data_IF_245352917673
#
_entry.id   IF_245352917673
#
_cell.length_a   1.000
_cell.length_b   1.000
_cell.length_c   1.000
_cell.angle_alpha   90.00
_cell.angle_beta   90.00
_cell.angle_gamma   90.00
#
_symmetry.space_group_name_H-M   'P 1'
#
loop_
_entity.id
_entity.type
_entity.pdbx_description
1 polymer ?
#
# COMPACT_ATOMS: atom_id res chain seq x y z
N UNK A 1 -15.54 136.68 6.82
CA UNK A 1 -15.05 137.18 5.75
C UNK A 1 -16.71 138.01 5.43
N UNK A 2 -16.91 139.05 5.45
CA UNK A 2 -18.29 139.52 4.35
C UNK A 2 -18.65 139.01 3.45
N UNK A 3 -19.57 138.15 3.47
CA UNK A 3 -20.51 137.70 2.02
C UNK A 3 -21.60 138.63 2.22
N UNK A 4 -21.79 139.70 2.18
CA UNK A 4 -22.48 140.75 1.90
C UNK A 4 -24.35 139.91 1.52
N UNK A 5 -24.93 139.59 2.35
CA UNK A 5 -26.32 138.76 2.59
C UNK A 5 -27.03 140.05 2.08
N UNK A 6 -26.79 141.01 2.04
CA UNK A 6 -27.91 142.46 1.06
C UNK A 6 -27.51 141.85 -0.65
N UNK A 7 -26.15 141.45 -0.94
CA UNK A 7 -26.05 141.36 -2.39
C UNK A 7 -26.59 139.83 -3.04
N UNK A 8 -26.63 138.97 -2.29
CA UNK A 8 -27.13 137.67 -2.19
C UNK A 8 -28.85 137.90 -2.76
N UNK A 9 -29.46 138.45 -1.65
CA UNK A 9 -31.16 139.06 -1.59
C UNK A 9 -31.47 139.77 -3.20
N UNK A 10 -30.28 140.56 -3.43
CA UNK A 10 -30.88 141.67 -4.31
C UNK A 10 -30.58 141.04 -5.82
N UNK A 11 -29.40 139.61 -6.00
CA UNK A 11 -29.24 138.76 -6.64
C UNK A 11 -30.25 137.85 -7.00
N UNK A 12 -31.32 136.94 -6.00
CA UNK A 12 -31.91 136.44 -5.98
C UNK A 12 -33.49 137.41 -5.93
N UNK A 13 -33.70 138.40 -5.59
CA UNK A 13 -35.06 139.22 -5.94
C UNK A 13 -34.94 140.07 -7.38
N UNK A 14 -33.79 140.32 -7.95
CA UNK A 14 -33.69 140.43 -9.67
C UNK A 14 -33.92 139.22 -10.56
N UNK A 15 -33.13 138.33 -10.08
CA UNK A 15 -33.54 136.78 -10.22
C UNK A 15 -34.78 136.51 -10.53
N UNK A 16 -35.57 136.54 -9.49
CA UNK A 16 -37.11 136.35 -10.00
C UNK A 16 -37.99 137.48 -10.80
N UNK A 17 -37.05 138.99 -10.35
CA UNK A 17 -37.75 140.04 -11.16
C UNK A 17 -37.77 139.56 -12.85
N UNK A 18 -36.55 138.68 -13.11
CA UNK A 18 -36.08 138.93 -14.95
C UNK A 18 -36.91 137.33 -14.72
N UNK A 19 -37.24 136.43 -14.34
CA UNK A 19 -37.54 135.08 -14.69
C UNK A 19 -39.42 135.44 -14.85
N UNK A 20 -40.19 136.07 -14.17
CA UNK A 20 -41.07 137.09 -13.94
C UNK A 20 -41.20 137.81 -15.04
N UNK A 21 -40.89 138.46 -15.73
CA UNK A 21 -40.89 139.30 -17.12
C UNK A 21 -40.88 138.45 -18.42
N UNK A 22 -40.95 137.19 -18.56
CA UNK A 22 -41.19 136.52 -19.81
C UNK A 22 -41.75 135.05 -19.58
N UNK A 23 -42.59 135.32 -18.60
CA UNK A 23 -43.92 134.18 -18.72
C UNK A 23 -45.17 134.51 -19.23
N UNK A 24 -45.36 134.33 -21.08
CA UNK A 24 -47.06 134.52 -20.98
C UNK A 24 -48.18 133.78 -20.48
N UNK A 25 -49.34 134.31 -19.95
CA UNK A 25 -50.50 133.63 -18.81
C UNK A 25 -49.91 131.93 -19.19
N UNK A 26 -49.89 131.67 -21.11
CA UNK A 26 -49.87 130.60 -21.72
C UNK A 26 -49.13 129.76 -20.85
N UNK A 27 -47.46 130.17 -20.88
CA UNK A 27 -46.82 128.81 -20.43
C UNK A 27 -46.69 128.61 -18.52
N UNK A 28 -47.44 129.76 -18.35
CA UNK A 28 -47.75 129.40 -16.42
C UNK A 28 -48.98 128.39 -16.55
N UNK A 29 -49.85 128.68 -17.67
CA UNK A 29 -51.02 127.31 -17.69
C UNK A 29 -50.42 126.25 -18.07
N UNK A 30 -49.72 125.92 -18.97
CA UNK A 30 -48.84 124.86 -19.71
C UNK A 30 -48.14 124.29 -18.46
N UNK A 31 -47.05 125.04 -17.71
CA UNK A 31 -46.30 124.77 -16.67
C UNK A 31 -47.48 124.17 -15.17
N UNK A 32 -48.37 124.82 -14.96
CA UNK A 32 -49.16 123.96 -13.91
C UNK A 32 -50.22 123.04 -14.23
N UNK A 33 -50.55 123.06 -15.82
CA UNK A 33 -51.07 121.65 -16.09
C UNK A 33 -50.52 120.28 -16.55
N UNK A 34 -49.35 120.65 -16.86
CA UNK A 34 -47.87 119.52 -17.01
C UNK A 34 -47.60 119.43 -15.21
N UNK A 35 -47.70 119.97 -14.12
CA UNK A 35 -47.71 119.70 -12.58
C UNK A 35 -48.86 118.56 -12.08
N UNK A 36 -50.13 119.03 -12.75
CA UNK A 36 -51.15 118.58 -12.13
C UNK A 36 -51.15 116.87 -12.93
N UNK A 37 -50.70 117.33 -14.20
CA UNK A 37 -51.10 115.70 -14.77
C UNK A 37 -49.55 115.09 -14.31
N UNK A 38 -48.75 115.36 -13.45
CA UNK A 38 -47.83 114.48 -12.87
C UNK A 38 -48.43 114.42 -11.60
N UNK A 39 -48.97 115.09 -10.87
CA UNK A 39 -49.44 114.20 -9.59
C UNK A 39 -50.50 113.36 -9.64
N UNK A 40 -51.40 113.65 -11.23
CA UNK A 40 -52.20 112.55 -11.34
C UNK A 40 -51.73 111.60 -11.37
N UNK A 41 -50.29 111.29 -12.41
CA UNK A 41 -49.78 110.11 -12.60
C UNK A 41 -48.61 109.72 -11.46
N UNK A 42 -48.15 110.48 -10.21
CA UNK A 42 -48.03 110.34 -9.10
C UNK A 42 -49.08 109.38 -8.23
N UNK A 43 -50.41 109.93 -8.12
CA UNK A 43 -51.17 109.57 -7.19
C UNK A 43 -51.94 108.46 -8.09
N UNK A 44 -51.78 107.85 -9.54
CA UNK A 44 -52.20 106.49 -9.50
C UNK A 44 -51.13 105.39 -9.30
N UNK A 45 -49.82 106.03 -9.49
CA UNK A 45 -48.83 105.12 -8.79
C UNK A 45 -49.14 104.75 -7.23
N UNK A 46 -49.07 105.41 -6.77
CA UNK A 46 -49.43 105.86 -5.14
C UNK A 46 -50.18 104.49 -4.88
N UNK A 47 -51.84 105.01 -5.41
CA UNK A 47 -52.80 103.90 -5.30
C UNK A 47 -52.55 102.52 -5.90
N UNK A 48 -52.13 102.51 -6.93
CA UNK A 48 -51.43 100.82 -7.28
C UNK A 48 -50.21 100.02 -6.22
N UNK A 49 -49.42 101.46 -5.87
CA UNK A 49 -48.84 100.67 -4.90
C UNK A 49 -49.32 100.19 -3.72
N UNK A 50 -50.20 101.00 -3.62
CA UNK A 50 -51.22 100.88 -2.33
C UNK A 50 -51.38 99.39 -2.85
N UNK A 51 -52.06 99.03 -3.62
CA UNK A 51 -53.52 97.80 -3.73
C UNK A 51 -52.02 96.53 -3.90
N UNK A 52 -50.64 96.60 -4.43
CA UNK A 52 -49.84 95.63 -4.35
C UNK A 52 -49.02 95.94 -2.92
N UNK A 53 -49.26 96.62 -2.14
CA UNK A 53 -48.40 96.10 -0.73
C UNK A 53 -49.78 95.35 -0.06
N UNK A 54 -51.10 95.93 0.12
CA UNK A 54 -52.02 95.03 0.62
C UNK A 54 -52.31 93.53 0.27
N UNK A 55 -52.11 93.05 -1.48
CA UNK A 55 -52.16 92.03 -1.64
C UNK A 55 -50.81 91.36 -0.71
N UNK A 56 -49.69 91.70 -0.39
CA UNK A 56 -48.71 91.51 -0.15
C UNK A 56 -48.86 91.02 1.07
N UNK A 57 -49.69 92.13 2.15
CA UNK A 57 -50.05 91.79 3.56
C UNK A 57 -51.22 90.31 3.68
N UNK A 58 -51.88 90.08 2.43
CA UNK A 58 -53.24 88.76 2.29
C UNK A 58 -52.25 88.05 2.31
N UNK A 59 -50.90 87.92 1.41
CA UNK A 59 -49.79 87.00 1.38
C UNK A 59 -49.18 86.45 2.43
N UNK A 60 -48.78 87.23 2.96
CA UNK A 60 -48.14 87.15 4.63
C UNK A 60 -48.64 86.61 5.49
N UNK A 61 -49.90 86.82 5.66
CA UNK A 61 -51.47 86.17 6.05
C UNK A 61 -51.47 85.21 6.05
N UNK A 62 -51.87 84.59 4.93
CA UNK A 62 -51.73 83.65 4.11
C UNK A 62 -50.52 82.34 4.67
N UNK A 63 -49.91 82.73 4.31
CA UNK A 63 -47.95 82.41 5.06
C UNK A 63 -48.02 82.03 6.41
N UNK A 64 -48.33 82.89 7.16
CA UNK A 64 -48.52 82.77 8.22
C UNK A 64 -49.68 81.97 9.16
N UNK A 65 -50.65 81.36 8.29
CA UNK A 65 -52.05 80.51 8.44
C UNK A 65 -50.79 79.03 7.97
N UNK A 66 -50.15 79.14 6.99
CA UNK A 66 -49.63 77.84 6.35
C UNK A 66 -48.71 77.34 7.31
N UNK A 67 -48.15 78.07 8.20
CA UNK A 67 -47.11 77.74 8.90
C UNK A 67 -47.60 77.12 10.15
N UNK A 68 -48.55 78.31 10.05
CA UNK A 68 -49.26 77.65 12.16
C UNK A 68 -49.97 76.09 11.69
N UNK A 69 -50.83 75.94 10.48
CA UNK A 69 -51.35 74.57 10.24
C UNK A 69 -50.10 73.64 9.90
N UNK A 70 -49.49 73.89 9.70
CA UNK A 70 -47.70 72.89 9.67
C UNK A 70 -47.29 72.49 10.96
N UNK A 71 -47.16 73.76 11.31
CA UNK A 71 -46.47 73.30 12.96
C UNK A 71 -47.74 72.27 13.74
N UNK A 72 -48.95 72.59 13.83
CA UNK A 72 -49.87 71.95 14.41
C UNK A 72 -50.02 70.41 13.48
N UNK A 73 -50.08 70.30 12.37
CA UNK A 73 -49.81 68.78 11.91
C UNK A 73 -48.95 68.01 12.48
N UNK A 74 -47.91 68.57 12.26
CA UNK A 74 -46.39 68.27 12.81
C UNK A 74 -46.11 67.85 14.21
N UNK A 75 -46.98 69.05 14.88
CA UNK A 75 -47.43 68.42 16.83
C UNK A 75 -48.43 66.91 16.87
N UNK A 76 -49.55 66.63 16.15
CA UNK A 76 -50.36 65.89 15.61
C UNK A 76 -49.93 64.39 15.07
N UNK A 77 -48.58 64.50 14.55
CA UNK A 77 -47.64 63.69 13.80
C UNK A 77 -47.11 63.01 14.96
N UNK A 78 -46.22 63.99 15.80
CA UNK A 78 -45.45 63.58 17.00
C UNK A 78 -46.13 63.01 18.33
N UNK A 79 -47.55 63.63 18.19
CA UNK A 79 -48.90 62.78 19.66
C UNK A 79 -48.96 61.72 18.72
N UNK A 80 -49.53 61.42 17.80
CA UNK A 80 -49.63 59.97 17.30
C UNK A 80 -49.11 59.11 17.28
N UNK A 81 -47.92 59.73 16.79
CA UNK A 81 -46.31 58.48 16.93
C UNK A 81 -45.79 57.94 18.52
N UNK A 82 -46.11 58.98 19.19
CA UNK A 82 -45.61 59.31 20.52
C UNK A 82 -47.14 58.12 21.12
N UNK A 83 -48.21 57.53 20.78
CA UNK A 83 -48.99 57.68 21.38
C UNK A 83 -49.68 55.88 21.26
N UNK A 84 -49.49 55.33 20.68
CA UNK A 84 -50.44 54.20 20.68
C UNK A 84 -50.30 52.65 20.03
N UNK A 85 -49.00 52.20 19.67
CA UNK A 85 -48.23 51.37 18.99
C UNK A 85 -47.31 50.32 19.30
N UNK A 86 -47.05 49.27 19.32
CA UNK A 86 -45.80 48.89 19.51
C UNK A 86 -45.24 47.66 18.23
N UNK A 87 -44.95 48.34 17.12
CA UNK A 87 -44.81 47.38 16.07
C UNK A 87 -44.06 46.14 16.16
N UNK A 88 -44.34 45.16 15.29
CA UNK A 88 -44.22 44.24 16.00
C UNK A 88 -42.86 43.59 14.79
N UNK A 89 -42.26 42.68 15.08
CA UNK A 89 -41.19 41.99 14.21
C UNK A 89 -41.37 42.24 12.78
N UNK A 90 -42.65 41.96 12.49
CA UNK A 90 -42.62 42.05 10.93
C UNK A 90 -43.34 43.66 10.68
N UNK A 91 -43.41 44.74 10.81
CA UNK A 91 -43.69 45.57 10.56
C UNK A 91 -43.32 46.78 9.56
N UNK A 92 -42.77 46.22 8.11
CA UNK A 92 -42.37 46.54 6.92
C UNK A 92 -43.06 45.60 6.28
N UNK A 93 -43.40 45.53 5.25
CA UNK A 93 -43.98 45.01 3.73
C UNK A 93 -43.63 45.76 2.68
N UNK A 94 -42.35 45.26 1.81
CA UNK A 94 -42.12 45.23 0.52
C UNK A 94 -43.18 45.08 -0.57
N UNK A 95 -43.59 45.78 -1.40
CA UNK A 95 -44.35 45.76 -2.61
C UNK A 95 -43.46 45.88 -4.07
N UNK A 96 -42.98 45.15 -4.43
CA UNK A 96 -42.48 44.94 -6.21
C UNK A 96 -43.34 44.86 -7.37
N UNK A 97 -43.22 46.21 -8.25
CA UNK A 97 -44.05 46.50 -8.78
C UNK A 97 -43.24 46.26 -10.63
N UNK A 98 -43.61 45.40 -11.08
CA UNK A 98 -42.94 44.73 -12.04
C UNK A 98 -43.17 45.77 -13.17
N UNK A 99 -42.27 46.71 -14.04
CA UNK A 99 -42.53 47.51 -14.73
C UNK A 99 -42.50 46.91 -16.39
N UNK A 100 -43.00 46.21 -17.07
CA UNK A 100 -43.31 45.96 -18.65
C UNK A 100 -42.67 46.20 -19.40
N UNK A 101 -42.56 48.03 -19.36
CA UNK A 101 -42.34 48.02 -20.36
C UNK A 101 -40.45 48.39 -20.45
N UNK A 102 -40.05 47.95 -19.03
CA UNK A 102 -38.14 48.03 -18.73
C UNK A 102 -38.40 46.48 -18.90
N UNK A 103 -36.82 45.90 -20.21
CA UNK A 103 -36.62 44.69 -20.57
C UNK A 103 -36.24 44.21 -19.04
N UNK A 104 -36.52 43.01 -18.70
CA UNK A 104 -35.61 41.78 -17.58
C UNK A 104 -34.05 42.44 -18.33
N UNK A 105 -33.19 42.57 -17.79
CA UNK A 105 -31.99 42.13 -17.98
C UNK A 105 -31.48 40.79 -17.49
N UNK A 106 -31.29 40.16 -18.77
CA UNK A 106 -30.93 38.30 -18.82
C UNK A 106 -29.94 38.11 -17.66
N UNK A 107 -30.15 37.22 -17.18
CA UNK A 107 -29.48 36.50 -16.37
C UNK A 107 -28.64 35.16 -16.97
N UNK A 108 -27.09 35.76 -17.15
CA UNK A 108 -26.69 34.61 -17.70
C UNK A 108 -26.35 33.23 -16.38
N UNK A 109 -26.14 32.05 -17.03
CA UNK A 109 -26.22 30.57 -16.01
C UNK A 109 -24.87 29.85 -16.79
N UNK A 110 -24.33 29.53 -16.80
CA UNK A 110 -23.11 28.97 -17.42
C UNK A 110 -22.93 27.41 -17.10
N UNK A 111 -22.51 26.39 -17.71
CA UNK A 111 -23.14 24.70 -17.47
C UNK A 111 -21.67 24.47 -18.37
N UNK A 112 -21.07 23.52 -17.82
CA UNK A 112 -20.12 22.09 -18.94
C UNK A 112 -21.54 21.22 -18.96
N UNK A 113 -21.01 20.43 -20.09
CA UNK A 113 -22.04 19.04 -20.62
C UNK A 113 -21.40 18.05 -20.18
N UNK A 114 -20.30 17.91 -19.99
CA UNK A 114 -19.25 17.11 -18.98
C UNK A 114 -18.41 17.45 -18.04
N UNK A 115 -18.00 15.96 -17.24
CA UNK A 115 -17.00 16.44 -15.94
C UNK A 115 -15.63 16.22 -16.97
N UNK A 116 -15.56 15.19 -17.66
CA UNK A 116 -14.05 14.79 -17.93
C UNK A 116 -14.56 14.59 -19.58
N UNK A 117 -13.58 14.82 -20.24
CA UNK A 117 -13.36 14.50 -21.87
C UNK A 117 -12.08 13.91 -21.76
N UNK A 118 -12.02 13.33 -23.26
CA UNK A 118 -10.54 12.54 -23.27
C UNK A 118 -10.00 13.73 -24.27
N UNK A 119 -8.34 13.52 -24.77
CA UNK A 119 -7.78 14.15 -25.75
C UNK A 119 -8.60 13.71 -27.16
N UNK A 120 -9.05 15.08 -27.77
CA UNK A 120 -9.44 14.61 -29.02
C UNK A 120 -11.20 15.00 -28.98
N UNK A 121 -11.45 15.23 -27.97
CA UNK A 121 -12.73 15.54 -27.33
C UNK A 121 -13.01 16.63 -28.05
N UNK A 122 -14.16 17.01 -27.58
CA UNK A 122 -15.39 18.54 -27.84
C UNK A 122 -15.67 18.70 -26.27
N UNK A 123 -15.09 19.84 -25.54
CA UNK A 123 -15.14 20.40 -24.42
C UNK A 123 -16.82 21.96 -24.98
N UNK A 124 -18.03 21.32 -24.85
CA UNK A 124 -19.08 21.68 -24.52
C UNK A 124 -19.61 22.70 -23.70
N UNK A 125 -19.64 23.66 -23.50
CA UNK A 125 -20.53 24.84 -22.77
C UNK A 125 -21.93 25.25 -22.86
N UNK A 126 -23.01 25.30 -22.07
CA UNK A 126 -24.18 25.73 -22.09
C UNK A 126 -24.25 26.71 -21.75
N UNK A 127 -24.48 28.17 -22.66
CA UNK A 127 -24.26 29.48 -21.67
C UNK A 127 -26.27 29.48 -21.97
N UNK A 128 -27.25 29.74 -20.80
CA UNK A 128 -28.62 30.14 -20.70
C UNK A 128 -28.90 31.35 -19.97
N UNK A 129 -30.15 31.65 -20.62
CA UNK A 129 -30.45 33.09 -20.12
C UNK A 129 -31.67 32.76 -19.24
N UNK A 130 -32.26 33.39 -18.13
CA UNK A 130 -33.50 33.43 -17.35
C UNK A 130 -34.47 33.76 -18.56
N UNK A 131 -34.80 34.64 -19.75
CA UNK A 131 -35.59 35.13 -20.50
C UNK A 131 -35.14 35.50 -21.58
N UNK A 132 -36.14 34.83 -22.58
CA UNK A 132 -36.07 35.09 -24.04
C UNK A 132 -35.32 36.84 -24.50
N UNK A 133 -34.19 35.92 -25.16
CA UNK A 133 -34.10 37.76 -26.30
C UNK A 133 -34.82 38.50 -26.81
N UNK A 134 -34.69 39.58 -27.04
CA UNK A 134 -35.29 40.84 -27.84
C UNK A 134 -34.80 41.00 -28.73
N UNK A 135 -33.61 41.10 -28.75
CA UNK A 135 -32.16 41.90 -29.65
C UNK A 135 -30.92 40.64 -29.63
N UNK A 136 -30.20 40.62 -30.31
CA UNK A 136 -28.80 39.80 -29.96
C UNK A 136 -28.10 40.31 -29.01
N UNK A 137 -27.63 39.14 -28.45
CA UNK A 137 -26.91 39.78 -27.18
C UNK A 137 -24.91 39.24 -27.10
N UNK A 138 -24.02 39.64 -26.90
CA UNK A 138 -22.86 39.70 -27.33
C UNK A 138 -22.58 38.95 -25.93
N UNK A 139 -22.30 37.73 -25.60
CA UNK A 139 -21.49 37.18 -24.46
C UNK A 139 -19.90 37.21 -24.43
N UNK A 140 -19.23 37.88 -23.43
CA UNK A 140 -18.07 38.09 -23.14
C UNK A 140 -17.65 36.38 -21.92
N UNK A 141 -16.67 36.01 -22.71
CA UNK A 141 -15.73 34.81 -21.72
C UNK A 141 -14.24 34.85 -21.53
N UNK A 142 -13.98 34.33 -20.62
CA UNK A 142 -12.52 33.96 -20.63
C UNK A 142 -12.07 32.38 -20.42
N UNK A 143 -11.32 31.73 -21.00
CA UNK A 143 -10.83 30.80 -21.22
C UNK A 143 -9.34 30.79 -20.28
N UNK A 144 -9.57 30.12 -19.36
CA UNK A 144 -8.43 30.01 -17.85
C UNK A 144 -8.76 28.60 -17.51
N UNK A 145 -7.61 27.94 -16.72
CA UNK A 145 -7.55 26.55 -16.21
C UNK A 145 -6.17 26.16 -16.38
N UNK A 146 -5.18 25.07 -16.32
CA UNK A 146 -4.33 24.12 -16.60
C UNK A 146 -3.79 24.10 -18.14
N UNK A 147 -4.68 23.69 -18.61
CA UNK A 147 -4.28 23.37 -20.65
C UNK A 147 -4.32 24.92 -21.14
N UNK A 148 -2.93 24.58 -21.65
CA UNK A 148 -2.52 25.65 -23.00
C UNK A 148 -3.43 26.26 -23.95
N UNK A 149 -3.52 26.94 -24.24
CA UNK A 149 -4.19 27.26 -25.74
C UNK A 149 -3.06 26.61 -26.81
N UNK A 150 -3.87 26.13 -27.61
CA UNK A 150 -2.30 25.96 -29.18
C UNK A 150 -2.00 24.99 -28.88
N UNK A 151 -1.89 24.10 -27.42
CA UNK A 151 -1.19 23.24 -27.45
C UNK A 151 -2.24 21.94 -27.37
N UNK A 152 -3.13 22.28 -26.60
CA UNK A 152 -4.13 21.02 -25.69
C UNK A 152 -5.56 21.14 -25.69
N UNK A 153 -5.94 22.75 -26.77
CA UNK A 153 -7.24 23.07 -26.91
C UNK A 153 -7.07 24.03 -28.33
N UNK A 154 -7.56 24.11 -29.52
CA UNK A 154 -7.88 25.32 -29.99
C UNK A 154 -8.76 26.54 -29.64
N UNK A 155 -8.45 27.42 -28.91
CA UNK A 155 -9.16 28.68 -28.58
C UNK A 155 -9.83 29.30 -29.24
N UNK A 156 -11.48 29.43 -28.70
CA UNK A 156 -12.31 30.16 -29.48
C UNK A 156 -11.72 31.53 -29.65
N UNK A 157 -12.36 32.21 -31.66
CA UNK A 157 -11.42 33.70 -31.57
C UNK A 157 -13.37 34.05 -31.30
N UNK A 158 -12.58 34.94 -30.14
CA UNK A 158 -13.48 36.23 -29.72
C UNK A 158 -14.81 35.49 -28.56
N UNK A 159 -15.77 36.86 -28.68
CA UNK A 159 -16.47 36.51 -27.84
C UNK A 159 -17.63 35.96 -28.58
N UNK A 160 -19.02 35.37 -28.21
CA UNK A 160 -20.24 34.60 -28.45
C UNK A 160 -21.53 35.33 -28.29
N UNK A 161 -22.09 35.88 -29.59
CA UNK A 161 -23.43 35.92 -29.87
C UNK A 161 -24.59 34.88 -29.98
N UNK A 162 -25.57 35.59 -28.67
CA UNK A 162 -26.60 34.69 -28.79
C UNK A 162 -27.48 35.90 -29.35
N UNK A 163 -28.75 34.84 -29.82
CA UNK A 163 -29.39 35.61 -31.14
C UNK A 163 -30.94 35.62 -30.68
N UNK A 164 -31.32 36.44 -30.94
CA UNK A 164 -33.01 37.29 -31.12
C UNK A 164 -33.45 36.04 -30.98
N UNK A 165 -34.65 35.70 -29.56
CA UNK A 165 -35.53 34.84 -29.15
C UNK A 165 -34.81 33.22 -28.73
N UNK A 166 -32.99 33.41 -28.99
CA UNK A 166 -32.27 32.44 -28.03
C UNK A 166 -32.85 32.27 -26.76
N UNK A 167 -32.87 31.03 -26.14
CA UNK A 167 -32.74 31.38 -24.48
C UNK A 167 -31.18 30.62 -23.93
N UNK A 168 -30.68 30.11 -24.89
CA UNK A 168 -29.40 29.37 -24.62
C UNK A 168 -28.61 29.03 -25.86
N UNK A 169 -27.27 29.14 -25.66
CA UNK A 169 -26.28 28.90 -26.72
C UNK A 169 -25.38 28.21 -26.53
N UNK A 170 -24.45 27.42 -27.41
CA UNK A 170 -23.77 26.66 -26.90
C UNK A 170 -22.16 26.72 -27.35
N UNK A 171 -21.44 26.96 -26.34
CA UNK A 171 -19.54 27.27 -26.69
C UNK A 171 -18.77 25.88 -26.57
N UNK A 172 -18.53 25.43 -27.61
CA UNK A 172 -17.53 24.48 -28.24
C UNK A 172 -16.10 24.57 -27.82
N UNK A 173 -15.60 23.75 -27.64
CA UNK A 173 -13.23 23.92 -28.00
C UNK A 173 -13.20 22.69 -28.40
N UNK A 174 -12.62 22.81 -29.39
CA UNK A 174 -12.21 21.24 -30.20
C UNK A 174 -10.49 21.32 -29.12
N UNK A 175 -10.43 20.13 -28.33
CA UNK A 175 -9.48 19.59 -27.49
C UNK A 175 -8.36 18.71 -28.76
N UNK A 176 -7.15 19.03 -28.84
CA UNK A 176 -6.10 18.66 -29.57
C UNK A 176 -5.90 17.42 -28.86
N UNK A 177 -5.55 16.65 -29.88
CA UNK A 177 -4.86 15.26 -29.09
C UNK A 177 -3.29 14.96 -29.77
N UNK A 178 -2.52 14.71 -29.02
CA UNK A 178 -1.06 14.47 -29.66
C UNK A 178 -0.56 13.07 -28.82
N UNK A 179 0.81 13.04 -28.34
CA UNK A 179 1.24 11.69 -27.75
C UNK A 179 1.95 11.87 -26.68
N UNK A 180 2.24 13.23 -26.11
CA UNK A 180 2.72 13.39 -25.11
C UNK A 180 2.23 13.32 -23.45
N UNK A 181 3.00 12.60 -23.11
CA UNK A 181 2.74 11.71 -21.57
C UNK A 181 2.83 13.26 -20.65
N UNK A 182 1.37 13.17 -20.57
CA UNK A 182 1.06 14.05 -19.25
C UNK A 182 0.11 14.17 -18.42
N UNK A 183 -0.16 14.89 -17.06
CA UNK A 183 -1.31 14.73 -16.15
C UNK A 183 -2.85 15.55 -16.79
N UNK A 184 -3.41 14.87 -16.35
CA UNK A 184 -4.83 15.25 -16.95
C UNK A 184 -5.13 17.43 -16.62
N UNK A 185 -5.61 17.65 -17.44
CA UNK A 185 -5.92 19.28 -17.75
C UNK A 185 -6.99 19.67 -17.40
N UNK A 186 -7.19 21.10 -17.34
CA UNK A 186 -8.45 21.41 -17.08
C UNK A 186 -8.98 22.55 -17.90
N UNK A 187 -10.04 22.64 -18.58
CA UNK A 187 -10.47 23.74 -19.43
C UNK A 187 -11.44 24.21 -18.47
N UNK A 188 -10.98 25.52 -18.21
CA UNK A 188 -12.46 26.50 -17.26
C UNK A 188 -13.01 27.79 -18.17
N UNK A 189 -14.13 28.40 -18.52
CA UNK A 189 -15.16 29.08 -19.08
C UNK A 189 -15.47 30.02 -17.84
N UNK A 190 -15.41 30.89 -18.02
CA UNK A 190 -16.18 31.94 -17.11
C UNK A 190 -16.47 33.30 -17.67
N UNK A 191 -17.95 34.02 -18.11
CA UNK A 191 -18.42 34.69 -18.41
C UNK A 191 -17.88 35.63 -17.46
N UNK A 192 -17.88 37.02 -18.35
CA UNK A 192 -17.61 38.39 -18.08
C UNK A 192 -18.42 39.38 -18.02
N UNK A 193 -18.77 40.60 -16.71
CA UNK A 193 -19.48 40.94 -17.38
C UNK A 193 -19.34 41.86 -18.48
N UNK A 194 -20.76 42.53 -18.99
CA UNK A 194 -20.60 43.20 -20.23
C UNK A 194 -20.80 44.80 -19.23
N UNK A 195 -19.49 45.49 -19.84
CA UNK A 195 -19.82 47.38 -19.75
C UNK A 195 -20.80 47.58 -19.84
N UNK A 196 -21.59 47.70 -20.56
CA UNK A 196 -22.74 48.30 -21.29
C UNK A 196 -23.79 47.88 -20.44
N UNK A 197 -23.81 46.73 -19.65
CA UNK A 197 -24.93 46.28 -18.52
C UNK A 197 -26.12 45.68 -19.46
N UNK A 198 -25.76 44.99 -20.27
CA UNK A 198 -26.61 43.95 -21.09
C UNK A 198 -27.69 42.71 -20.68
N UNK A 199 -26.45 42.11 -19.45
CA UNK A 199 -27.11 41.00 -18.66
C UNK A 199 -26.17 41.10 -17.91
N UNK A 200 -26.78 40.53 -16.57
CA UNK A 200 -26.14 40.14 -15.57
C UNK A 200 -25.87 38.61 -15.36
N UNK A 201 -24.42 38.20 -14.47
CA UNK A 201 -24.47 37.28 -14.72
C UNK A 201 -24.51 36.45 -12.83
N UNK A 202 -25.18 35.00 -13.30
CA UNK A 202 -25.37 34.08 -11.77
C UNK A 202 -24.55 33.72 -10.81
N UNK A 203 -24.40 33.30 -9.88
CA UNK A 203 -23.47 32.92 -9.29
C UNK A 203 -22.61 31.54 -10.18
N UNK A 204 -23.59 30.80 -11.10
CA UNK A 204 -22.85 29.94 -11.94
C UNK A 204 -22.34 30.29 -13.05
N UNK A 205 -21.10 31.65 -12.91
CA UNK A 205 -20.83 32.16 -13.99
C UNK A 205 -19.54 31.34 -14.38
N UNK A 206 -19.10 30.17 -14.13
CA UNK A 206 -17.72 29.86 -14.39
C UNK A 206 -17.67 27.94 -14.57
N UNK A 207 -17.72 27.33 -15.51
CA UNK A 207 -17.51 25.96 -15.62
C UNK A 207 -16.55 25.14 -16.11
N UNK A 208 -15.95 24.29 -15.58
CA UNK A 208 -14.53 23.88 -15.69
C UNK A 208 -15.18 22.10 -16.38
N UNK A 209 -14.22 21.92 -17.37
CA UNK A 209 -14.10 20.08 -17.70
C UNK A 209 -13.26 19.54 -17.78
N UNK A 210 -12.52 18.45 -16.68
CA UNK A 210 -11.53 17.62 -17.28
C UNK A 210 -10.97 17.56 -18.39
N UNK A 211 -9.87 17.80 -19.03
CA UNK A 211 -9.38 16.88 -20.11
C UNK A 211 -8.41 15.54 -19.45
N UNK A 212 -8.56 14.39 -20.26
CA UNK A 212 -8.04 13.45 -19.47
C UNK A 212 -6.79 12.72 -20.37
N UNK A 213 -5.79 12.81 -20.53
CA UNK A 213 -4.34 12.30 -21.26
C UNK A 213 -4.75 10.56 -20.89
N UNK A 214 -4.78 10.46 -22.25
CA UNK A 214 -4.54 8.76 -21.91
C UNK A 214 -2.85 7.46 -22.29
N UNK A 215 -2.23 8.64 -22.44
CA UNK A 215 -0.67 8.73 -23.11
C UNK A 215 0.03 8.00 -21.82
N UNK A 216 0.76 7.00 -22.53
CA UNK A 216 1.84 6.57 -22.14
C UNK A 216 3.24 6.64 -22.61
N UNK A 217 4.35 6.10 -21.97
CA UNK A 217 5.41 5.99 -22.51
C UNK A 217 5.77 4.94 -23.06
N UNK A 218 6.58 4.96 -24.18
CA UNK A 218 7.07 3.40 -25.01
C UNK A 218 8.38 3.64 -24.19
N UNK A 219 8.12 2.10 -23.99
CA UNK A 219 9.38 1.65 -22.94
C UNK A 219 10.32 0.53 -24.06
N UNK A 220 11.42 1.24 -23.70
CA UNK A 220 12.95 0.03 -24.42
C UNK A 220 13.63 -0.21 -23.35
N UNK A 221 14.33 -1.43 -23.15
CA UNK A 221 14.91 -1.78 -22.46
C UNK A 221 16.66 -1.54 -23.14
N UNK A 222 17.82 -1.34 -22.34
CA UNK A 222 18.76 -1.51 -22.54
C UNK A 222 20.34 -2.30 -21.61
N UNK A 223 21.24 -1.83 -21.95
CA UNK A 223 21.97 -2.60 -20.78
C UNK A 223 22.24 -4.15 -21.40
N UNK A 224 22.32 -4.73 -20.06
CA UNK A 224 23.10 -6.50 -20.31
C UNK A 224 24.36 -6.25 -20.48
N UNK A 225 25.01 -7.31 -21.03
CA UNK A 225 25.97 -8.05 -21.19
C UNK A 225 26.71 -9.36 -20.66
N UNK A 226 27.92 -9.55 -20.76
CA UNK A 226 28.72 -10.83 -20.29
C UNK A 226 29.45 -10.47 -18.96
N UNK A 227 28.13 -11.77 -17.98
CA UNK A 227 28.83 -11.33 -16.62
C UNK A 227 29.45 -12.28 -15.92
N UNK A 228 30.70 -12.23 -15.33
CA UNK A 228 31.12 -13.93 -14.57
C UNK A 228 30.08 -14.14 -13.29
N UNK A 229 29.96 -15.70 -13.08
CA UNK A 229 29.06 -16.29 -11.89
C UNK A 229 29.71 -15.06 -10.90
N UNK A 230 28.90 -15.23 -9.97
CA UNK A 230 28.85 -14.41 -8.13
C UNK A 230 29.10 -12.68 -9.00
N UNK A 231 28.90 -12.43 -10.22
CA UNK A 231 28.60 -11.34 -10.63
C UNK A 231 27.25 -10.33 -10.57
N UNK A 232 27.07 -9.12 -10.68
CA UNK A 232 25.77 -8.50 -11.71
C UNK A 232 25.89 -7.76 -12.52
N UNK A 233 24.85 -8.44 -13.81
CA UNK A 233 24.82 -7.30 -14.54
C UNK A 233 23.43 -6.19 -14.63
N UNK A 234 23.31 -5.07 -15.28
CA UNK A 234 22.40 -4.20 -14.70
C UNK A 234 21.40 -4.07 -16.56
N UNK A 235 20.28 -4.30 -16.32
CA UNK A 235 18.97 -4.01 -17.45
C UNK A 235 18.64 -2.72 -17.23
N UNK A 236 18.71 -1.95 -17.80
CA UNK A 236 17.92 -0.61 -17.83
C UNK A 236 16.23 -0.75 -18.62
N UNK A 237 15.18 -0.34 -17.76
CA UNK A 237 14.51 0.04 -18.78
C UNK A 237 14.39 1.73 -18.74
N UNK A 238 14.37 1.98 -20.09
CA UNK A 238 14.44 3.19 -20.66
C UNK A 238 12.87 3.86 -21.39
N UNK A 239 12.30 5.04 -20.82
CA UNK A 239 11.03 5.31 -21.33
C UNK A 239 11.39 6.47 -22.21
N UNK A 240 10.78 6.88 -23.44
CA UNK A 240 10.61 7.85 -24.37
C UNK A 240 10.21 9.57 -23.94
N UNK A 241 9.80 9.22 -22.84
CA UNK A 241 9.10 10.04 -21.86
C UNK A 241 8.59 9.73 -20.56
N UNK A 242 8.85 10.85 -20.22
CA UNK A 242 8.41 10.55 -18.51
C UNK A 242 7.01 10.48 -17.87
N UNK A 243 7.28 9.59 -17.09
CA UNK A 243 5.54 9.21 -16.84
C UNK A 243 5.18 9.83 -15.72
N UNK A 244 3.66 11.17 -16.11
CA UNK A 244 3.29 11.72 -14.69
C UNK A 244 2.83 11.46 -13.84
N UNK A 245 2.84 9.96 -13.50
CA UNK A 245 2.59 8.60 -11.86
C UNK A 245 3.24 7.79 -12.08
N UNK A 246 3.35 7.52 -10.91
CA UNK A 246 4.13 6.55 -10.38
C UNK A 246 3.58 4.98 -11.39
N UNK A 247 4.46 4.29 -12.35
CA UNK A 247 4.05 3.67 -13.05
C UNK A 247 5.11 2.17 -12.86
N UNK A 248 3.86 0.87 -12.90
CA UNK A 248 4.58 -0.14 -12.49
C UNK A 248 4.90 -1.22 -13.76
N UNK A 249 5.88 -1.46 -14.41
CA UNK A 249 6.56 -1.87 -15.31
C UNK A 249 6.69 -3.70 -15.00
N UNK A 250 5.78 -4.41 -15.82
CA UNK A 250 6.10 -5.68 -15.27
C UNK A 250 6.84 -6.86 -16.74
N UNK A 251 7.81 -6.97 -16.32
CA UNK A 251 9.17 -8.23 -17.24
C UNK A 251 9.49 -9.20 -17.12
N UNK A 252 9.71 -10.45 -17.76
CA UNK A 252 9.83 -11.27 -17.71
C UNK A 252 11.41 -11.77 -18.01
N UNK A 253 11.85 -12.74 -17.41
CA UNK A 253 13.14 -13.27 -17.22
C UNK A 253 12.96 -14.59 -18.14
N UNK A 254 14.17 -14.78 -18.99
CA UNK A 254 13.96 -16.16 -19.85
C UNK A 254 15.00 -16.21 -20.73
N UNK A 255 15.35 -17.79 -20.85
CA UNK A 255 16.85 -18.28 -21.09
C UNK A 255 17.16 -19.77 -20.52
N UNK A 256 18.16 -19.96 -21.03
CA UNK A 256 19.02 -21.20 -19.95
C UNK A 256 18.93 -21.35 -18.81
N UNK A 257 19.15 -19.52 -18.32
CA UNK A 257 19.85 -19.55 -17.03
C UNK A 257 18.15 -20.23 -16.35
N UNK A 258 18.39 -20.07 -14.88
CA UNK A 258 17.28 -21.06 -13.84
C UNK A 258 17.44 -19.88 -12.68
N UNK A 259 16.37 -19.39 -12.34
CA UNK A 259 16.63 -18.58 -10.98
C UNK A 259 16.29 -19.41 -10.01
N UNK A 260 17.01 -18.67 -9.22
CA UNK A 260 17.42 -19.94 -8.11
C UNK A 260 18.24 -20.30 -7.38
N UNK A 261 19.51 -20.92 -9.20
CA UNK A 261 20.52 -21.56 -9.18
C UNK A 261 21.48 -21.16 -9.84
N UNK A 262 20.76 -20.13 -10.99
CA UNK A 262 22.12 -19.41 -11.75
C UNK A 262 22.30 -18.02 -11.47
N UNK A 263 20.95 -17.68 -10.89
CA UNK A 263 20.76 -15.98 -10.81
C UNK A 263 19.73 -15.80 -9.39
N UNK A 264 19.44 -14.89 -8.82
CA UNK A 264 18.83 -14.45 -7.45
C UNK A 264 17.41 -14.32 -8.01
N UNK A 265 16.51 -15.05 -7.67
CA UNK A 265 15.05 -14.45 -8.16
C UNK A 265 14.50 -12.81 -8.29
N UNK A 266 14.09 -12.84 -9.37
CA UNK A 266 13.63 -11.36 -9.67
C UNK A 266 11.67 -11.50 -9.45
N UNK A 267 11.21 -9.94 -9.73
CA UNK A 267 10.26 -9.53 -8.79
C UNK A 267 9.44 -9.80 -9.93
N UNK A 268 9.96 -9.80 -11.12
CA UNK A 268 9.08 -9.61 -12.64
C UNK A 268 8.04 -8.47 -12.49
N UNK A 269 8.60 -7.40 -11.53
CA UNK A 269 7.92 -5.64 -11.60
C UNK A 269 9.09 -4.83 -11.00
N UNK A 270 8.95 -3.67 -11.82
CA UNK A 270 9.97 -2.58 -11.89
C UNK A 270 8.78 -1.21 -11.35
N UNK A 271 9.16 -0.55 -10.72
CA UNK A 271 8.57 0.30 -10.36
C UNK A 271 9.11 1.97 -11.12
N UNK A 272 8.97 2.28 -12.10
CA UNK A 272 9.22 3.55 -12.85
C UNK A 272 8.59 4.71 -12.28
N UNK A 273 9.21 5.85 -11.27
CA UNK A 273 8.71 6.61 -10.59
C UNK A 273 8.20 7.76 -11.20
N UNK A 274 7.62 8.68 -11.11
CA UNK A 274 7.16 9.73 -12.11
C UNK A 274 7.68 10.55 -12.00
N UNK A 275 7.87 11.31 -13.39
CA UNK A 275 8.68 12.29 -13.73
C UNK A 275 10.32 11.69 -13.75
N UNK A 276 10.86 10.38 -13.41
CA UNK A 276 11.68 9.44 -13.77
C UNK A 276 11.55 8.78 -15.68
N UNK A 277 12.55 8.47 -16.65
CA UNK A 277 12.81 7.71 -17.63
C UNK A 277 13.32 6.79 -17.28
N UNK A 278 14.03 6.32 -16.26
CA UNK A 278 14.47 5.25 -16.57
C UNK A 278 14.94 4.31 -15.04
N UNK A 279 14.94 2.99 -15.04
CA UNK A 279 14.64 2.10 -13.58
C UNK A 279 16.02 1.06 -14.36
N UNK A 280 16.47 0.79 -13.38
CA UNK A 280 17.22 -0.34 -13.28
C UNK A 280 17.20 -1.52 -12.96
N UNK A 281 17.22 -2.72 -13.50
CA UNK A 281 16.48 -3.79 -12.73
C UNK A 281 18.11 -4.90 -12.83
N UNK A 282 18.59 -4.84 -11.54
CA UNK A 282 19.69 -5.60 -11.43
C UNK A 282 19.28 -7.27 -11.42
N UNK A 283 20.19 -7.89 -12.39
CA UNK A 283 20.64 -10.01 -12.10
C UNK A 283 22.05 -9.82 -11.74
N UNK A 284 21.56 -10.21 -10.68
CA UNK A 284 22.83 -10.88 -9.74
C UNK A 284 22.63 -12.26 -10.02
N UNK A 285 24.09 -12.67 -10.61
CA UNK A 285 24.41 -14.30 -11.12
C UNK A 285 24.63 -14.74 -9.57
N UNK A 286 24.69 -15.90 -9.25
CA UNK A 286 24.97 -17.11 -7.95
C UNK A 286 26.49 -17.54 -8.53
N UNK A 287 27.24 -17.37 -7.40
CA UNK A 287 28.22 -18.42 -7.94
C UNK A 287 28.27 -19.55 -7.13
N UNK A 288 27.96 -20.66 -8.53
CA UNK A 288 27.92 -22.10 -8.34
C UNK A 288 29.02 -23.08 -8.17
N UNK A 289 29.91 -22.96 -7.56
CA UNK A 289 31.18 -23.62 -7.93
C UNK A 289 31.43 -25.06 -8.12
N UNK A 290 30.39 -25.61 -7.98
CA UNK A 290 30.32 -27.06 -8.46
C UNK A 290 29.09 -27.43 -9.40
N UNK A 291 29.46 -27.74 -10.82
CA UNK A 291 28.99 -28.52 -11.32
C UNK A 291 29.55 -30.03 -11.56
N UNK A 292 29.28 -31.08 -11.09
CA UNK A 292 29.53 -32.31 -11.28
C UNK A 292 28.92 -32.87 -12.54
N UNK A 293 29.71 -33.17 -13.17
CA UNK A 293 28.85 -34.46 -14.25
C UNK A 293 29.28 -36.02 -13.70
N UNK A 294 27.67 -36.75 -13.95
CA UNK A 294 27.39 -38.35 -13.61
C UNK A 294 28.90 -38.83 -14.04
N UNK A 295 29.59 -38.80 -15.13
CA UNK A 295 31.07 -39.35 -15.32
C UNK A 295 32.05 -38.75 -14.56
N UNK A 296 32.16 -37.73 -13.80
CA UNK A 296 33.16 -36.94 -12.92
C UNK A 296 33.40 -38.11 -11.32
N UNK A 297 32.34 -38.39 -11.06
CA UNK A 297 31.98 -38.84 -10.00
C UNK A 297 31.98 -40.42 -9.56
N UNK A 298 32.82 -40.99 -8.93
CA UNK A 298 32.99 -42.71 -8.49
C UNK A 298 32.62 -42.32 -7.53
N UNK A 299 31.26 -42.85 -7.53
CA UNK A 299 29.90 -43.40 -6.19
C UNK A 299 29.87 -44.42 -6.14
N UNK A 300 30.60 -45.07 -4.34
CA UNK A 300 30.17 -46.70 -4.21
C UNK A 300 28.20 -46.56 -3.90
N UNK A 301 27.49 -47.68 -4.60
CA UNK A 301 26.21 -48.28 -4.60
C UNK A 301 26.13 -48.84 -2.86
N UNK A 302 27.14 -49.06 -2.33
CA UNK A 302 27.05 -49.59 -1.07
C UNK A 302 27.41 -48.46 0.22
N UNK A 303 27.14 -49.05 1.49
CA UNK A 303 28.03 -48.40 2.80
C UNK A 303 29.77 -48.91 2.18
N UNK A 304 30.06 -47.63 2.04
CA UNK A 304 31.43 -48.64 1.95
C UNK A 304 32.37 -47.17 3.04
N UNK A 305 33.26 -47.75 3.36
CA UNK A 305 34.60 -46.90 4.18
C UNK A 305 35.98 -46.67 3.52
N UNK A 306 36.22 -45.64 2.97
CA UNK A 306 37.61 -45.37 2.20
C UNK A 306 38.80 -45.69 3.44
N UNK A 307 39.43 -47.27 3.02
CA UNK A 307 40.74 -47.33 3.36
C UNK A 307 41.65 -47.01 3.07
N UNK A 308 42.10 -46.37 2.06
CA UNK A 308 43.28 -45.73 1.72
C UNK A 308 43.10 -45.31 0.45
N UNK A 309 43.69 -43.90 0.30
CA UNK A 309 43.88 -42.56 -0.71
C UNK A 309 45.05 -42.89 -1.50
N UNK A 310 44.83 -43.09 -2.94
CA UNK A 310 46.23 -43.57 -4.09
C UNK A 310 46.68 -42.17 -4.92
N UNK A 311 45.67 -41.32 -4.28
CA UNK A 311 45.94 -39.95 -5.18
C UNK A 311 45.69 -38.73 -4.92
N UNK A 312 46.68 -37.91 -5.09
CA UNK A 312 46.41 -36.78 -4.69
C UNK A 312 45.52 -35.79 -5.75
N UNK A 313 45.34 -34.49 -5.29
CA UNK A 313 44.50 -33.16 -5.94
C UNK A 313 45.83 -32.71 -6.96
N UNK A 314 45.25 -33.02 -8.36
CA UNK A 314 45.76 -32.23 -9.63
C UNK A 314 46.71 -33.57 -10.33
N UNK A 315 46.59 -35.32 -9.31
CA UNK A 315 47.17 -35.80 -10.22
C UNK A 315 46.40 -36.55 -11.51
N UNK A 316 47.21 -36.54 -12.68
CA UNK A 316 46.85 -37.22 -13.51
C UNK A 316 46.74 -38.83 -13.78
N UNK A 317 45.49 -39.02 -13.51
CA UNK A 317 45.24 -40.45 -13.64
C UNK A 317 44.72 -41.15 -14.81
N UNK A 318 45.09 -41.99 -15.06
CA UNK A 318 45.19 -43.01 -16.49
C UNK A 318 44.15 -44.26 -16.05
N UNK A 319 43.73 -44.80 -16.92
CA UNK A 319 43.02 -46.28 -17.02
C UNK A 319 43.45 -47.57 -16.56
N UNK A 320 43.29 -47.76 -15.08
CA UNK A 320 43.80 -49.36 -14.60
C UNK A 320 43.89 -48.73 -13.38
N UNK A 321 44.46 -47.12 -13.08
CA UNK A 321 45.22 -46.40 -11.93
C UNK A 321 44.05 -47.23 -10.79
N UNK A 322 44.65 -47.50 -9.74
CA UNK A 322 43.81 -47.24 -8.72
C UNK A 322 43.43 -46.04 -7.93
N UNK A 323 42.66 -45.40 -7.24
CA UNK A 323 42.37 -44.42 -6.90
C UNK A 323 42.06 -44.15 -5.72
N UNK A 324 41.21 -45.44 -4.98
CA UNK A 324 41.45 -45.48 -3.24
C UNK A 324 40.96 -46.80 -3.11
N UNK A 325 41.27 -48.11 -2.44
CA UNK A 325 40.48 -48.88 -1.37
C UNK A 325 39.47 -48.44 -0.96
N UNK A 326 38.03 -49.48 -1.07
CA UNK A 326 36.84 -49.37 -0.11
C UNK A 326 36.51 -50.72 0.37
N UNK A 327 36.43 -50.31 1.50
CA UNK A 327 36.45 -51.60 2.41
C UNK A 327 34.82 -51.09 3.40
N UNK A 328 34.35 -52.82 3.44
CA UNK A 328 33.55 -53.43 4.25
C UNK A 328 33.16 -52.01 5.70
N UNK A 329 32.59 -51.39 5.93
CA UNK A 329 32.28 -51.21 7.39
C UNK A 329 31.93 -52.14 8.60
N UNK A 330 31.27 -52.86 8.29
CA UNK A 330 30.56 -54.37 8.65
C UNK A 330 31.77 -55.69 9.16
N UNK A 331 32.07 -55.43 10.64
CA UNK A 331 32.94 -56.28 10.61
C UNK A 331 31.91 -58.14 10.20
N UNK A 332 32.64 -59.04 9.76
CA UNK A 332 32.27 -60.63 10.01
C UNK A 332 33.04 -61.23 9.97
N UNK A 333 32.38 -61.96 11.69
CA UNK A 333 33.05 -62.83 12.06
C UNK A 333 33.12 -64.46 11.85
N UNK A 334 34.19 -65.03 11.83
CA UNK A 334 34.17 -66.20 11.25
C UNK A 334 34.60 -66.99 12.24
N UNK A 335 33.47 -68.10 12.18
CA UNK A 335 33.87 -69.27 13.33
C UNK A 335 34.70 -70.57 12.30
N UNK A 336 35.43 -71.06 13.67
CA UNK A 336 35.98 -72.30 12.89
C UNK A 336 35.96 -73.38 13.50
N UNK A 337 35.15 -74.39 13.05
CA UNK A 337 34.93 -75.57 14.05
C UNK A 337 35.56 -77.40 13.47
N UNK A 338 35.71 -77.64 14.19
CA UNK A 338 36.38 -79.11 14.11
C UNK A 338 35.06 -80.06 13.41
N UNK A 339 35.58 -81.29 13.17
CA UNK A 339 34.32 -82.22 12.41
C UNK A 339 33.31 -82.56 14.08
N UNK A 340 34.19 -82.21 14.91
CA UNK A 340 33.43 -82.96 16.34
C UNK A 340 32.38 -81.85 17.36
N UNK A 341 33.12 -80.58 16.90
CA UNK A 341 32.64 -79.76 17.29
C UNK A 341 31.02 -79.62 16.56
N UNK A 342 31.27 -79.60 15.16
CA UNK A 342 30.71 -78.51 14.38
C UNK A 342 29.31 -80.20 14.07
N UNK A 343 29.29 -81.12 14.97
CA UNK A 343 28.55 -81.91 15.34
C UNK A 343 27.04 -81.51 16.07
N UNK A 344 27.65 -80.97 17.15
CA UNK A 344 27.41 -79.71 18.03
C UNK A 344 26.76 -78.56 17.75
N UNK A 345 27.09 -77.81 16.67
CA UNK A 345 26.59 -76.62 16.48
C UNK A 345 25.61 -76.76 15.35
N UNK A 346 24.42 -75.45 15.40
CA UNK A 346 23.32 -74.91 14.95
C UNK A 346 23.08 -73.80 15.09
N UNK A 347 22.82 -73.60 13.60
CA UNK A 347 22.24 -71.89 13.09
C UNK A 347 21.12 -71.48 14.33
N UNK A 348 21.27 -70.22 14.68
CA UNK A 348 20.41 -69.85 16.42
C UNK A 348 20.98 -69.72 17.11
N UNK A 349 22.04 -70.43 17.25
CA UNK A 349 22.83 -70.81 18.99
C UNK A 349 23.30 -69.77 19.51
N UNK A 350 23.03 -69.37 20.90
CA UNK A 350 23.68 -68.27 21.52
C UNK A 350 25.09 -68.21 21.50
N UNK A 351 26.60 -67.58 20.77
CA UNK A 351 27.97 -67.33 21.33
C UNK A 351 28.18 -65.83 22.38
N UNK A 352 28.90 -66.20 22.86
CA UNK A 352 30.13 -65.09 23.54
C UNK A 352 31.48 -64.76 22.60
N UNK A 353 31.51 -64.23 22.18
CA UNK A 353 32.81 -63.40 21.38
C UNK A 353 33.42 -62.68 22.17
N UNK A 354 34.77 -63.24 22.30
CA UNK A 354 35.84 -62.70 23.34
C UNK A 354 36.94 -62.03 21.67
N UNK A 355 36.87 -60.88 21.92
CA UNK A 355 38.09 -59.93 21.06
C UNK A 355 39.29 -59.76 22.20
N UNK A 356 40.27 -60.02 22.07
CA UNK A 356 41.90 -60.04 22.49
C UNK A 356 42.22 -58.68 22.84
N UNK A 357 41.96 -57.50 21.24
CA UNK A 357 42.26 -56.86 21.12
C UNK A 357 41.06 -55.91 21.83
N UNK A 358 41.00 -55.26 23.15
CA UNK A 358 40.58 -54.38 23.86
C UNK A 358 39.68 -54.95 24.46
N UNK A 359 39.92 -55.90 25.61
CA UNK A 359 39.26 -57.11 26.34
C UNK A 359 37.51 -56.65 26.26
N UNK A 360 37.72 -57.18 25.22
CA UNK A 360 35.78 -56.51 24.23
C UNK A 360 34.91 -58.09 24.48
N UNK A 361 34.41 -58.14 25.09
CA UNK A 361 33.17 -59.23 25.23
C UNK A 361 31.63 -59.03 24.60
N UNK A 362 31.27 -59.55 23.73
CA UNK A 362 29.98 -59.52 23.02
C UNK A 362 29.21 -60.60 22.77
N UNK A 363 27.92 -60.51 23.36
CA UNK A 363 26.96 -61.59 22.89
C UNK A 363 26.70 -61.32 21.29
N UNK A 364 26.67 -62.40 20.37
CA UNK A 364 25.71 -62.68 19.61
C UNK A 364 25.38 -64.16 19.00
N UNK A 365 24.68 -64.21 17.72
CA UNK A 365 24.27 -65.77 17.74
C UNK A 365 25.23 -66.18 16.10
N UNK A 366 25.04 -67.62 15.94
CA UNK A 366 25.37 -67.99 14.71
C UNK A 366 24.43 -68.13 13.79
N UNK A 367 24.63 -67.58 12.89
CA UNK A 367 23.91 -67.29 11.47
C UNK A 367 23.78 -68.18 10.18
N UNK A 368 24.76 -68.20 10.08
CA UNK A 368 25.54 -69.37 8.50
C UNK A 368 26.49 -70.70 9.54
N UNK A 369 25.98 -71.68 8.93
CA UNK A 369 26.78 -72.91 9.25
C UNK A 369 27.15 -73.63 8.06
N UNK A 370 28.53 -73.65 7.75
CA UNK A 370 28.57 -74.46 6.49
C UNK A 370 28.33 -76.58 6.65
N UNK A 371 27.76 -76.97 5.75
CA UNK A 371 27.30 -78.50 6.12
C UNK A 371 28.46 -79.08 5.16
N UNK A 372 29.36 -78.02 4.53
CA UNK A 372 30.57 -78.93 3.78
C UNK A 372 31.99 -78.79 4.73
N UNK A 373 32.81 -79.69 5.15
CA UNK A 373 34.08 -79.02 5.24
C UNK A 373 35.03 -78.73 4.18
N UNK A 374 35.36 -77.11 4.25
CA UNK A 374 37.09 -76.72 4.11
C UNK A 374 37.81 -77.67 4.15
N UNK A 375 38.48 -78.54 3.27
CA UNK A 375 39.80 -78.88 3.51
C UNK A 375 41.50 -78.48 3.27
N UNK A 376 41.87 -78.05 4.27
CA UNK A 376 43.28 -77.63 3.53
C UNK A 376 44.07 -78.17 4.85
N UNK A 377 45.27 -78.75 3.61
CA UNK A 377 46.21 -79.45 4.35
C UNK A 377 46.37 -80.83 5.30
N UNK A 378 45.37 -81.56 4.74
CA UNK A 378 44.59 -82.68 5.18
C UNK A 378 43.75 -82.50 6.61
N UNK A 379 43.36 -81.48 7.23
CA UNK A 379 42.49 -80.86 8.00
C UNK A 379 41.04 -80.44 7.32
N UNK A 380 40.11 -80.96 7.76
CA UNK A 380 38.62 -80.37 7.77
C UNK A 380 38.42 -79.66 8.79
N UNK A 381 37.63 -78.66 8.23
CA UNK A 381 37.13 -77.64 9.12
C UNK A 381 36.01 -77.04 8.47
N UNK A 382 34.99 -76.31 9.48
CA UNK A 382 33.89 -76.08 9.02
C UNK A 382 33.77 -74.69 9.58
N UNK A 383 32.97 -74.18 8.27
CA UNK A 383 33.06 -72.18 8.20
C UNK A 383 31.46 -71.89 8.95
N UNK A 384 31.49 -71.03 9.53
CA UNK A 384 30.19 -70.09 9.67
C UNK A 384 30.11 -68.84 9.90
N UNK A 385 29.44 -67.88 10.02
CA UNK A 385 29.33 -66.76 10.56
C UNK A 385 28.64 -66.51 11.94
N UNK A 386 29.42 -65.36 12.62
CA UNK A 386 28.29 -65.23 14.19
C UNK A 386 28.31 -63.67 13.48
N UNK A 387 26.70 -63.36 13.69
CA UNK A 387 26.34 -61.81 14.26
C UNK A 387 26.36 -61.11 15.63
N UNK A 388 26.98 -60.16 15.89
CA UNK A 388 26.78 -59.96 17.21
C UNK A 388 25.97 -58.62 17.49
N UNK A 389 25.69 -58.54 19.19
CA UNK A 389 23.89 -57.41 19.32
C UNK A 389 25.06 -56.10 19.15
N UNK A 390 26.37 -56.08 19.69
CA UNK A 390 26.90 -55.05 19.82
C UNK A 390 28.15 -55.22 18.47
N UNK A 391 28.77 -53.60 18.05
CA UNK A 391 29.72 -53.27 17.17
C UNK A 391 31.27 -53.43 18.15
N UNK A 392 32.29 -54.42 17.18
CA UNK A 392 33.17 -55.13 17.62
C UNK A 392 34.22 -53.58 17.81
N UNK A 393 35.41 -53.37 18.15
CA UNK A 393 36.25 -52.21 18.16
C UNK A 393 37.71 -53.32 17.58
N UNK A 394 37.55 -53.44 16.01
CA UNK A 394 38.14 -54.88 15.91
C UNK A 394 39.06 -54.49 14.85
N UNK A 395 40.40 -54.30 14.38
CA UNK A 395 40.98 -54.35 12.96
C UNK A 395 40.67 -55.68 11.56
N UNK A 396 40.43 -55.67 10.86
CA UNK A 396 40.34 -56.79 9.58
C UNK A 396 41.52 -57.64 10.04
N UNK A 397 41.40 -58.97 9.72
CA UNK A 397 42.21 -60.03 10.66
C UNK A 397 42.51 -60.33 12.09
N UNK A 398 41.71 -59.48 13.28
CA UNK A 398 41.42 -59.97 14.47
C UNK A 398 40.94 -61.25 14.90
N UNK A 399 42.06 -61.46 15.06
CA UNK A 399 41.62 -63.20 16.09
C UNK A 399 40.67 -62.45 17.08
N UNK A 400 39.56 -63.62 17.51
CA UNK A 400 38.47 -63.65 18.44
C UNK A 400 38.03 -64.84 18.42
N UNK A 401 37.74 -65.46 20.23
CA UNK A 401 37.79 -66.23 20.67
C UNK A 401 36.13 -66.95 20.79
N UNK A 402 35.42 -67.54 20.46
CA UNK A 402 34.14 -67.46 20.14
C UNK A 402 33.83 -68.88 21.28
N UNK A 403 33.15 -69.06 22.51
CA UNK A 403 32.19 -69.81 23.13
C UNK A 403 31.39 -69.76 22.71
N UNK A 404 30.68 -70.83 22.49
CA UNK A 404 29.19 -71.41 22.03
C UNK A 404 28.16 -72.31 23.49
N UNK A 405 27.07 -71.82 23.38
CA UNK A 405 26.35 -72.57 24.08
C UNK A 405 26.08 -73.82 23.96
N UNK A 406 26.20 -74.80 23.43
CA UNK A 406 25.80 -76.02 23.02
C UNK A 406 24.36 -76.46 23.60
N UNK A 407 24.23 -76.67 24.74
CA UNK A 407 23.43 -77.40 25.49
C UNK A 407 22.66 -75.95 26.94
N UNK A 408 21.40 -76.01 26.75
CA UNK A 408 21.30 -75.18 27.55
C UNK A 408 19.79 -75.75 28.71
N UNK A 409 19.54 -75.95 30.04
CA UNK A 409 18.18 -75.73 30.26
C UNK A 409 18.05 -74.96 31.18
N UNK A 410 16.76 -74.42 30.82
CA UNK A 410 16.05 -73.11 32.06
C UNK A 410 15.52 -73.84 33.07
N UNK A 411 15.04 -73.01 34.39
CA UNK A 411 14.24 -73.38 35.65
C UNK A 411 15.00 -74.88 35.72
N UNK A 412 16.33 -75.49 36.06
CA UNK A 412 16.25 -76.62 36.11
C UNK A 412 16.58 -76.74 37.77
N UNK A 413 15.84 -77.85 37.86
CA UNK A 413 15.90 -78.19 39.13
C UNK A 413 17.78 -79.12 39.66
N UNK A 414 18.44 -78.49 40.26
CA UNK A 414 20.35 -79.09 40.64
C UNK A 414 20.51 -79.36 41.88
N UNK A 415 20.82 -80.27 41.45
CA UNK A 415 21.56 -81.22 42.92
C UNK A 415 22.90 -81.09 42.64
N UNK A 416 23.80 -80.84 44.00
CA UNK A 416 25.37 -81.07 43.70
C UNK A 416 25.85 -82.96 43.21
N UNK A 417 26.78 -82.74 42.44
CA UNK A 417 26.96 -84.20 41.91
C UNK A 417 27.09 -85.34 43.14
N UNK A 418 28.20 -84.63 44.01
CA UNK A 418 27.93 -85.28 45.48
C UNK A 418 27.05 -85.87 46.24
N UNK A 419 25.22 -85.61 45.73
CA UNK A 419 24.18 -85.73 46.51
C UNK A 419 24.10 -87.01 46.01
N UNK A 420 24.41 -87.14 44.92
CA UNK A 420 23.42 -88.05 44.06
C UNK A 420 24.57 -89.77 44.14
N UNK A 421 23.84 -90.93 44.38
CA UNK A 421 24.24 -92.06 44.62
C UNK A 421 23.92 -92.98 43.02
N UNK A 422 24.42 -93.67 42.78
CA UNK A 422 24.72 -94.68 41.59
C UNK A 422 24.59 -96.07 42.31
N UNK A 423 23.61 -96.40 42.17
CA UNK A 423 23.57 -98.32 42.94
C UNK A 423 22.89 -98.96 41.84
N UNK A 424 23.73 -100.04 41.14
CA UNK A 424 22.99 -100.77 40.15
C UNK A 424 22.54 -99.99 38.87
N UNK A 425 22.72 -98.91 38.54
CA UNK A 425 22.83 -98.15 37.57
C UNK A 425 21.09 -97.31 37.72
N UNK A 426 20.58 -96.81 38.69
CA UNK A 426 19.55 -96.05 39.06
C UNK A 426 20.28 -95.47 40.10
N UNK A 427 20.51 -93.80 39.43
CA UNK A 427 20.66 -92.97 40.45
C UNK A 427 19.25 -92.78 41.55
N UNK A 428 20.19 -92.15 42.65
CA UNK A 428 19.29 -91.86 43.91
C UNK A 428 19.90 -90.38 44.55
N UNK A 429 18.87 -90.01 45.30
CA UNK A 429 19.26 -88.81 46.18
C UNK A 429 18.36 -88.92 47.81
N UNK A 430 18.91 -88.79 49.01
CA UNK A 430 18.61 -88.45 49.77
C UNK A 430 17.84 -87.64 50.46
N UNK A 431 16.70 -87.20 49.98
CA UNK A 431 15.55 -85.94 50.49
C UNK A 431 15.77 -86.24 52.25
N UNK A 432 15.45 -84.91 52.46
CA UNK A 432 14.58 -85.03 53.84
C UNK A 432 13.28 -84.18 53.81
N UNK A 433 12.04 -85.07 53.99
CA UNK A 433 11.08 -84.83 54.06
C UNK A 433 10.62 -82.97 55.24
N UNK A 434 9.40 -82.59 54.91
CA UNK A 434 9.15 -81.27 55.63
C UNK A 434 9.22 -82.25 57.09
N UNK A 435 8.57 -83.50 57.17
CA UNK A 435 8.77 -83.66 58.71
C UNK A 435 10.06 -84.31 59.14
N UNK A 436 10.94 -84.15 58.59
CA UNK A 436 12.45 -84.24 59.12
C UNK A 436 12.76 -86.04 58.97
N UNK A 437 12.24 -86.67 58.36
CA UNK A 437 12.56 -88.22 57.80
C UNK A 437 13.27 -88.13 56.49
N UNK A 438 14.50 -88.89 56.75
CA UNK A 438 15.05 -88.89 55.83
C UNK A 438 14.81 -90.29 54.54
N UNK A 439 14.19 -90.25 53.37
CA UNK A 439 14.19 -91.09 52.46
C UNK A 439 15.23 -91.18 50.87
N UNK A 440 15.37 -92.30 50.80
CA UNK A 440 15.91 -92.38 49.03
C UNK A 440 15.16 -92.09 48.20
N UNK A 441 15.26 -91.97 47.16
CA UNK A 441 14.60 -91.10 46.14
C UNK A 441 14.79 -91.46 44.77
N UNK A 442 14.28 -92.43 44.14
CA UNK A 442 14.81 -92.63 42.49
C UNK A 442 14.67 -91.46 42.49
N UNK A 443 16.33 -90.59 41.03
CA UNK A 443 15.98 -89.15 40.19
C UNK A 443 16.46 -89.73 38.49
N UNK A 444 15.83 -89.00 37.68
CA UNK A 444 16.56 -89.24 36.41
C UNK A 444 17.26 -87.66 36.59
N UNK A 445 18.54 -88.11 36.20
CA UNK A 445 19.73 -86.98 35.96
C UNK A 445 19.55 -86.04 34.76
N UNK A 446 19.42 -85.08 34.30
CA UNK A 446 20.02 -84.28 33.29
C UNK A 446 21.35 -83.84 32.46
N UNK A 447 21.43 -83.27 32.35
CA UNK A 447 22.90 -82.31 31.94
C UNK A 447 23.94 -82.05 33.59
N UNK A 448 24.88 -82.16 33.31
CA UNK A 448 25.88 -82.10 34.19
C UNK A 448 26.39 -80.78 33.78
N UNK A 449 26.49 -79.62 35.21
CA UNK A 449 27.19 -78.27 34.64
C UNK A 449 28.18 -78.63 35.87
N UNK A 450 29.70 -79.06 35.62
CA UNK A 450 30.38 -78.85 36.97
C UNK A 450 30.26 -79.78 38.05
N UNK A 451 29.92 -78.81 38.86
CA UNK A 451 29.59 -79.78 40.24
C UNK A 451 28.09 -79.88 40.71
N UNK A 452 27.37 -79.55 39.72
CA UNK A 452 26.17 -79.59 39.91
C UNK A 452 25.45 -80.61 38.78
N UNK A 453 24.61 -81.64 38.88
CA UNK A 453 23.75 -82.38 38.10
C UNK A 453 22.57 -81.57 37.90
N UNK A 454 22.11 -81.16 36.86
CA UNK A 454 20.10 -81.49 36.68
C UNK A 454 19.33 -82.83 36.74
N UNK A 455 18.26 -83.16 37.57
CA UNK A 455 17.30 -83.69 38.00
C UNK A 455 16.84 -83.84 37.48
N UNK A 456 15.97 -84.23 36.13
CA UNK A 456 14.69 -83.75 35.08
C UNK A 456 13.37 -84.55 36.12
N UNK A 457 13.58 -85.29 37.04
CA UNK A 457 12.58 -86.22 37.90
C UNK A 457 12.77 -86.35 39.56
N UNK A 458 12.54 -86.33 40.34
CA UNK A 458 12.35 -87.25 41.45
C UNK A 458 12.86 -86.16 42.66
N UNK A 459 12.96 -85.29 42.34
CA UNK A 459 13.58 -83.68 43.69
C UNK A 459 12.62 -82.70 43.07
N UNK A 460 11.79 -82.03 44.02
CA UNK A 460 11.21 -80.61 43.77
C UNK A 460 11.75 -79.26 44.12
N UNK A 461 11.55 -78.48 43.73
CA UNK A 461 12.51 -76.95 44.01
C UNK A 461 12.29 -76.82 45.62
N UNK A 462 13.35 -76.78 46.28
CA UNK A 462 13.22 -76.29 47.69
C UNK A 462 13.61 -77.36 48.80
N UNK A 463 13.24 -78.88 47.90
CA UNK A 463 13.65 -79.86 49.23
C UNK A 463 15.53 -79.74 49.50
N UNK A 464 15.33 -80.32 50.84
CA UNK A 464 16.92 -80.26 51.36
C UNK A 464 17.47 -81.94 50.69
N UNK A 465 18.70 -82.32 50.29
CA UNK A 465 19.19 -83.00 49.42
C UNK A 465 20.63 -83.45 50.63
N UNK A 466 20.93 -84.63 50.98
CA UNK A 466 22.09 -84.76 52.15
C UNK A 466 23.31 -85.00 50.95
N UNK A 467 24.21 -84.06 51.44
CA UNK A 467 25.28 -84.43 51.00
C UNK A 467 26.16 -85.28 51.79
N UNK A 468 26.79 -86.60 51.46
CA UNK A 468 27.12 -87.54 51.96
C UNK A 468 28.86 -87.11 51.67
N UNK A 469 29.61 -86.61 52.65
CA UNK A 469 31.26 -85.94 52.48
C UNK A 469 31.76 -87.36 53.05
N UNK A 470 32.11 -88.05 52.40
CA UNK A 470 32.72 -89.88 52.74
C UNK A 470 34.20 -89.15 53.20
N UNK A 471 34.17 -88.63 54.34
CA UNK A 471 36.15 -88.53 55.25
C UNK A 471 36.33 -89.62 55.28
N UNK A 472 37.29 -90.31 54.03
CA UNK A 472 38.53 -91.27 53.81
C UNK A 472 39.95 -89.57 54.45
#
# INVERSE_FOLDING_TARGET
TELDWRAAVAVRDDAITTALEDVTELDWHAAVAARDDAVDAALKRSTLLQAERDLLEDLEDEQHRLEYRLAAAREDLRVAQAGRYVLGAADDVTVSIDDPDVPDVPILVLRAESETIPESGMATFTIETTVELVEDLDVFYVVEGSATPDVDFNAPDGDITMGKGQERVTLSIPIRADDDVEADESVTVRLTVDPNGAYRLSDRDRATIQIQSADLPELTLTGGGEVTEGGTVMVTILADQAPDTDTSVNYSVSGSAQAGIDYEVVTGTALLPAGQRSVDIPIRTIHDDVFFMPGDMVVADWPARVGSVEVEDGDLVQRGTPLFNLTDPGFTIKLFASPTDRSKLAEGQEVTVNLDAGDQEVRGIITVLDDNATTTGGNETYEGVVETTESLVGVDGAVVTIDVVVQQSVDAVVVPIAAVLSDGGQDTVRVVTSEGVIERRAISTGMLDGAYVEVVSGVAPGEYVILEIERS
#
